data_IF_957527022835
#
_entry.id   IF_957527022835
#
_cell.length_a   1.000
_cell.length_b   1.000
_cell.length_c   1.000
_cell.angle_alpha   90.00
_cell.angle_beta   90.00
_cell.angle_gamma   90.00
#
_symmetry.space_group_name_H-M   'P 1'
#
loop_
_entity.id
_entity.type
_entity.pdbx_description
1 polymer ?
#
# COMPACT_ATOMS: atom_id res chain seq x y z
N UNK A 1 15.58 22.60 -7.87
CA UNK A 1 15.54 21.22 -7.52
C UNK A 1 15.54 20.66 -6.05
N UNK A 2 16.28 22.04 -5.31
CA UNK A 2 16.04 21.28 -3.82
C UNK A 2 14.85 20.99 -3.40
N UNK A 3 14.39 21.90 -3.54
CA UNK A 3 12.37 21.24 -2.57
C UNK A 3 11.72 20.50 -3.03
N UNK A 4 11.44 20.00 -4.72
CA UNK A 4 11.48 18.88 -5.03
C UNK A 4 12.07 17.47 -4.31
N UNK A 5 13.25 17.36 -4.31
CA UNK A 5 13.90 16.38 -3.62
C UNK A 5 13.66 15.79 -2.35
N UNK A 6 13.33 17.42 -1.44
CA UNK A 6 13.02 17.04 0.17
C UNK A 6 11.55 17.00 0.17
N UNK A 7 10.58 17.51 -0.61
CA UNK A 7 8.97 16.90 -0.61
C UNK A 7 9.12 15.30 -1.17
N UNK A 8 9.99 14.82 -1.76
CA UNK A 8 9.68 13.50 -1.95
C UNK A 8 10.20 12.15 -1.04
N UNK A 9 11.17 13.27 -0.42
CA UNK A 9 11.70 11.91 0.68
C UNK A 9 10.95 12.07 1.87
N UNK A 10 10.32 12.95 2.09
CA UNK A 10 9.00 13.21 3.17
C UNK A 10 8.05 12.15 2.73
N UNK A 11 7.22 12.25 1.79
CA UNK A 11 6.00 11.56 0.58
C UNK A 11 6.53 9.93 0.77
N UNK A 12 8.11 9.83 0.82
CA UNK A 12 8.56 8.06 1.35
C UNK A 12 8.62 7.64 2.49
N UNK A 13 8.99 8.88 3.61
CA UNK A 13 9.17 8.69 4.81
C UNK A 13 7.91 8.57 5.19
N UNK A 14 6.87 9.16 5.21
CA UNK A 14 5.04 9.04 5.23
C UNK A 14 4.94 7.50 5.26
N UNK A 15 4.78 7.04 3.50
CA UNK A 15 4.69 5.45 3.00
C UNK A 15 5.74 4.88 3.96
N UNK A 16 6.52 4.74 4.50
CA UNK A 16 7.36 3.65 5.75
C UNK A 16 6.59 3.83 6.94
N UNK A 17 6.03 4.98 7.27
CA UNK A 17 5.40 5.08 8.40
C UNK A 17 3.97 4.28 8.46
N UNK A 18 3.52 4.28 7.51
CA UNK A 18 2.05 3.55 7.08
C UNK A 18 2.09 2.35 6.90
N UNK A 19 3.44 2.29 6.31
CA UNK A 19 3.53 0.35 5.80
C UNK A 19 4.63 -0.10 7.12
N UNK A 20 4.55 0.43 8.01
CA UNK A 20 5.19 -0.11 9.52
C UNK A 20 3.89 -0.54 10.09
N UNK A 21 3.30 0.50 10.32
CA UNK A 21 2.24 0.51 10.93
C UNK A 21 1.06 -0.64 10.49
N UNK A 22 1.18 -0.55 9.26
CA UNK A 22 0.47 -1.79 8.09
C UNK A 22 0.99 -3.57 9.08
N UNK A 23 2.20 -3.16 8.67
CA UNK A 23 3.09 -4.45 9.31
C UNK A 23 2.78 -5.51 10.63
N UNK A 24 2.65 -4.19 11.43
CA UNK A 24 2.56 -4.21 12.67
C UNK A 24 0.89 -4.90 13.44
N UNK A 25 -0.24 -4.12 13.10
CA UNK A 25 -1.49 -4.46 12.55
C UNK A 25 -1.75 -6.23 11.97
N UNK A 26 -1.15 -6.57 11.05
CA UNK A 26 -1.48 -7.30 10.38
C UNK A 26 -0.55 -8.78 11.59
N UNK A 27 0.33 -8.45 11.93
CA UNK A 27 1.03 -9.10 13.07
C UNK A 27 0.25 -9.42 14.58
N UNK A 28 -0.44 -8.20 14.70
CA UNK A 28 -1.01 -8.48 16.03
C UNK A 28 -2.61 -9.05 15.39
N UNK A 29 -3.04 -9.07 14.28
CA UNK A 29 -4.05 -9.66 13.91
C UNK A 29 -3.72 -11.36 13.75
N UNK A 30 -2.69 -11.51 13.72
CA UNK A 30 -2.24 -13.01 13.13
C UNK A 30 -1.94 -13.55 14.86
N UNK A 31 -1.42 -13.13 15.22
CA UNK A 31 -1.30 -13.30 16.77
C UNK A 31 -2.55 -13.49 17.74
N UNK A 32 -3.68 -12.81 17.55
CA UNK A 32 -4.95 -12.70 18.37
C UNK A 32 -5.51 -13.90 18.17
N UNK A 33 -5.12 -14.72 17.19
CA UNK A 33 -5.87 -15.93 16.63
C UNK A 33 -7.25 -15.56 15.97
N UNK A 34 -7.38 -14.21 15.99
CA UNK A 34 -8.52 -13.56 14.60
C UNK A 34 -7.83 -14.21 13.52
N UNK A 35 -8.35 -15.69 12.98
CA UNK A 35 -7.60 -16.08 11.87
C UNK A 35 -8.14 -15.32 10.48
N UNK A 36 -7.56 -14.57 9.99
CA UNK A 36 -7.75 -14.28 8.70
C UNK A 36 -8.42 -15.15 7.27
N UNK A 37 -9.56 -15.97 7.84
CA UNK A 37 -10.29 -16.33 6.64
C UNK A 37 -11.66 -15.28 6.11
N UNK A 38 -11.40 -13.96 6.27
CA UNK A 38 -11.61 -13.52 5.57
C UNK A 38 -11.03 -13.21 4.04
N UNK A 39 -10.97 -13.66 3.28
CA UNK A 39 -11.06 -13.84 2.26
C UNK A 39 -11.19 -12.08 1.21
N UNK A 40 -11.75 -11.53 1.55
CA UNK A 40 -11.70 -10.19 1.62
C UNK A 40 -10.97 -8.80 2.04
N UNK A 41 -10.13 -9.67 2.99
CA UNK A 41 -8.99 -8.33 3.94
C UNK A 41 -7.67 -9.10 3.34
N UNK A 42 -7.93 -9.76 2.13
CA UNK A 42 -6.17 -10.32 1.62
C UNK A 42 -6.53 -9.71 0.15
N UNK A 43 -5.88 -8.62 0.01
CA UNK A 43 -6.18 -7.85 -1.74
C UNK A 43 -6.99 -8.38 -2.35
N UNK A 44 -8.12 -8.14 -3.11
CA UNK A 44 -8.71 -8.40 -3.79
C UNK A 44 -8.40 -7.46 -4.99
N UNK A 45 -7.92 -7.58 -6.19
CA UNK A 45 -6.81 -6.61 -7.29
C UNK A 45 -8.39 -6.18 -7.70
N UNK A 46 -9.63 -7.10 -7.76
CA UNK A 46 -11.06 -6.42 -8.30
C UNK A 46 -11.61 -6.17 -7.62
N UNK A 47 -11.61 -6.31 -6.35
CA UNK A 47 -12.86 -5.31 -5.26
C UNK A 47 -12.61 -4.05 -5.33
N UNK A 48 -13.37 -3.98 -6.64
CA UNK A 48 -13.95 -2.01 -6.92
C UNK A 48 -14.20 -1.21 -4.92
N UNK A 49 -14.43 0.07 -5.48
CA UNK A 49 -15.08 1.01 -4.62
C UNK A 49 -16.34 0.71 -3.28
N UNK A 50 -17.41 -0.26 -4.32
CA UNK A 50 -18.45 -0.57 -3.46
C UNK A 50 -18.00 -2.00 -2.23
N UNK A 51 -17.00 -3.00 -2.82
CA UNK A 51 -16.61 -3.92 -1.76
C UNK A 51 -15.75 -3.32 -0.95
N UNK A 52 -15.07 -2.26 -1.10
CA UNK A 52 -14.45 -1.36 0.47
C UNK A 52 -15.45 -0.84 1.50
N UNK A 53 -16.59 0.16 0.90
CA UNK A 53 -17.29 0.27 1.26
C UNK A 53 -18.37 -0.55 2.48
N UNK A 54 -18.80 -2.12 1.49
CA UNK A 54 -19.56 -3.06 2.40
C UNK A 54 -18.56 -3.76 3.14
N UNK A 55 -17.18 -3.61 3.03
CA UNK A 55 -16.66 -4.10 4.15
C UNK A 55 -16.43 -3.68 5.16
N UNK A 56 -16.10 -2.06 4.94
CA UNK A 56 -15.45 -1.13 5.93
C UNK A 56 -17.12 -0.57 6.81
N UNK A 57 -18.11 -1.03 6.20
CA UNK A 57 -19.11 -0.13 7.01
C UNK A 57 -19.93 -1.42 8.54
N UNK A 58 -19.09 -2.57 7.61
CA UNK A 58 -19.50 -4.12 8.76
C UNK A 58 -18.87 -3.50 10.40
N UNK A 59 -20.00 -3.49 11.24
CA UNK A 59 -19.94 -3.28 12.71
C UNK A 59 -18.95 -4.20 13.33
N UNK A 60 -18.39 -5.44 12.66
CA UNK A 60 -17.47 -6.33 13.33
C UNK A 60 -16.30 -6.08 13.15
N UNK A 61 -15.88 -5.09 12.60
CA UNK A 61 -14.58 -4.65 12.02
C UNK A 61 -14.00 -3.93 13.33
N UNK A 62 -13.15 -4.24 13.98
CA UNK A 62 -12.56 -3.28 15.12
C UNK A 62 -10.96 -2.48 14.54
N UNK A 63 -11.13 -1.30 15.16
CA UNK A 63 -10.08 -0.23 14.41
C UNK A 63 -8.97 -0.81 13.58
N UNK A 64 -8.08 -1.85 14.36
CA UNK A 64 -6.95 -2.19 13.58
C UNK A 64 -7.43 -2.89 12.09
N UNK A 65 -8.29 -4.34 12.04
CA UNK A 65 -8.69 -4.24 10.94
C UNK A 65 -9.41 -2.95 9.85
N UNK A 66 -10.31 -2.21 10.34
CA UNK A 66 -10.83 -0.98 9.66
C UNK A 66 -8.94 0.11 9.13
N UNK A 67 -8.26 0.39 9.71
CA UNK A 67 -7.00 0.61 9.04
C UNK A 67 -6.59 -0.53 8.39
N UNK A 68 -6.40 -1.83 8.16
CA UNK A 68 -5.83 -2.35 7.35
C UNK A 68 -6.57 -2.56 5.75
N UNK A 69 -7.68 -2.44 5.87
CA UNK A 69 -8.83 -1.73 4.95
C UNK A 69 -8.29 -1.27 4.19
N UNK A 70 -8.65 0.32 4.99
CA UNK A 70 -8.31 1.51 4.92
C UNK A 70 -6.82 1.32 3.88
N UNK A 71 -5.93 0.87 3.86
CA UNK A 71 -4.00 0.92 3.41
C UNK A 71 -4.44 -0.17 1.85
N UNK A 72 -5.50 -1.22 2.25
CA UNK A 72 -5.56 -2.10 0.82
C UNK A 72 -6.08 -1.65 0.04
N UNK A 73 -7.57 -1.02 0.44
CA UNK A 73 -8.07 0.27 -0.54
C UNK A 73 -7.41 1.35 -1.10
N UNK A 74 -6.22 1.71 -0.78
CA UNK A 74 -5.25 3.25 -1.29
C UNK A 74 -4.42 2.14 -2.09
N UNK A 75 -4.28 1.06 -1.94
CA UNK A 75 -3.25 0.02 -3.29
C UNK A 75 -4.07 -0.33 -3.84
N UNK A 76 -5.63 -0.88 -4.07
CA UNK A 76 -6.25 -1.18 -5.16
C UNK A 76 -7.02 0.39 -6.03
N UNK A 77 -6.36 1.31 -5.57
CA UNK A 77 -7.07 2.46 -6.68
C UNK A 77 -5.98 2.66 -7.42
N UNK A 78 -4.73 2.44 -7.00
CA UNK A 78 -3.42 2.11 -7.92
C UNK A 78 -3.41 1.90 -8.85
N UNK A 79 -2.84 2.47 -9.97
CA UNK A 79 -2.79 1.03 -11.08
C UNK A 79 -1.84 0.41 -11.22
N UNK A 80 -1.77 -0.87 -11.78
CA UNK A 80 -1.01 -2.51 -11.94
C UNK A 80 0.31 -1.69 -11.74
N UNK A 81 0.94 -0.92 -12.35
CA UNK A 81 2.41 -1.00 -12.65
C UNK A 81 2.43 -0.40 -10.74
N UNK A 82 1.88 1.17 -10.68
CA UNK A 82 2.28 2.00 -9.60
C UNK A 82 2.14 1.07 -8.42
N UNK A 83 1.38 0.08 -8.21
CA UNK A 83 0.83 -0.57 -7.35
C UNK A 83 2.08 -1.65 -6.46
N UNK A 84 2.69 -2.19 -8.01
CA UNK A 84 3.22 -3.07 -7.98
C UNK A 84 5.13 -2.72 -7.65
N UNK A 85 5.20 -1.17 -7.99
CA UNK A 85 6.16 -0.25 -7.37
C UNK A 85 5.59 -0.68 -5.88
N UNK A 86 5.12 0.57 -5.41
CA UNK A 86 4.75 0.56 -3.56
C UNK A 86 4.87 -0.70 -3.04
N UNK A 87 4.91 -1.86 -3.44
CA UNK A 87 4.51 -2.92 -3.01
C UNK A 87 5.91 -3.82 -2.84
N UNK A 88 6.44 -3.78 -3.58
CA UNK A 88 7.50 -4.26 -3.85
C UNK A 88 9.06 -3.49 -3.61
N UNK A 89 8.69 -1.72 -3.02
CA UNK A 89 9.55 -1.13 -2.80
C UNK A 89 9.61 -0.91 -1.44
N UNK A 90 8.32 -1.27 -0.38
CA UNK A 90 8.08 -0.77 0.66
C UNK A 90 7.01 -1.93 1.71
N UNK A 91 6.34 -2.11 0.69
CA UNK A 91 5.57 -3.58 2.12
C UNK A 91 6.42 -4.82 1.57
N UNK A 92 6.99 -4.98 0.72
CA UNK A 92 7.74 -6.71 0.39
C UNK A 92 9.31 -5.93 0.04
N UNK A 93 10.19 -5.88 0.93
CA UNK A 93 11.18 -5.32 0.07
C UNK A 93 12.26 -6.20 -1.14
N UNK A 94 11.75 -6.10 -1.98
CA UNK A 94 12.03 -7.19 -3.04
C UNK A 94 14.01 -6.66 -3.41
N UNK A 95 14.76 -7.51 -3.98
CA UNK A 95 15.80 -7.50 -4.42
C UNK A 95 15.67 -5.73 -5.35
N UNK A 96 16.71 -5.28 -4.98
CA UNK A 96 16.94 -3.79 -5.03
C UNK A 96 16.81 -3.44 -7.00
N UNK A 97 16.94 -4.28 -7.86
CA UNK A 97 17.55 -4.47 -9.29
C UNK A 97 16.04 -5.08 -9.53
N UNK A 98 15.12 -5.67 -9.09
CA UNK A 98 13.99 -6.40 -9.45
C UNK A 98 13.28 -5.87 -10.47
N UNK A 99 13.34 -4.59 -10.91
CA UNK A 99 12.67 -3.69 -12.14
C UNK A 99 13.51 -3.72 -13.05
N UNK A 100 14.68 -3.88 -13.34
CA UNK A 100 15.44 -4.29 -13.80
C UNK A 100 14.91 -5.31 -15.64
N UNK A 101 14.46 -6.08 -14.96
CA UNK A 101 13.96 -7.20 -15.65
C UNK A 101 12.60 -6.77 -16.43
N UNK A 102 11.71 -5.63 -16.05
CA UNK A 102 10.38 -5.16 -16.31
C UNK A 102 10.73 -3.72 -17.17
N UNK A 103 11.21 -2.67 -16.60
CA UNK A 103 11.12 -1.61 -16.78
C UNK A 103 12.52 -1.07 -17.62
N UNK A 104 12.73 -0.24 -18.30
CA UNK A 104 13.72 0.65 -18.80
C UNK A 104 14.01 1.86 -17.34
N UNK A 105 15.25 1.68 -16.98
CA UNK A 105 15.90 3.15 -16.41
C UNK A 105 14.68 3.79 -16.09
N UNK A 106 14.48 5.17 -17.12
CA UNK A 106 13.87 5.81 -16.89
C UNK A 106 12.70 6.10 -16.57
N UNK A 107 11.92 4.95 -17.65
CA UNK A 107 10.53 4.59 -17.23
C UNK A 107 10.49 4.09 -15.89
N UNK A 108 11.23 3.11 -15.39
CA UNK A 108 10.94 3.05 -14.10
C UNK A 108 10.95 4.24 -12.94
N UNK A 109 12.25 5.01 -12.66
CA UNK A 109 12.44 5.93 -11.96
C UNK A 109 10.96 7.33 -12.13
N UNK A 110 10.68 7.71 -13.39
CA UNK A 110 9.10 8.13 -13.53
C UNK A 110 8.28 7.67 -13.20
N UNK A 111 7.88 6.58 -13.09
CA UNK A 111 6.74 5.27 -13.04
C UNK A 111 6.99 6.03 -10.95
N UNK A 112 8.11 5.40 -10.55
CA UNK A 112 8.50 5.22 -9.17
C UNK A 112 7.75 6.86 -8.53
N UNK A 113 8.53 7.73 -9.33
CA UNK A 113 8.15 9.25 -8.75
C UNK A 113 6.79 9.74 -8.52
N UNK A 114 6.18 8.98 -9.42
CA UNK A 114 4.15 9.02 -9.48
C UNK A 114 3.72 8.16 -9.02
N UNK A 115 4.43 6.92 -8.40
CA UNK A 115 3.52 6.02 -7.39
C UNK A 115 3.36 6.53 -5.73
N UNK A 116 4.67 6.85 -5.60
CA UNK A 116 4.52 7.29 -4.67
C UNK A 116 3.94 9.15 -4.11
N UNK A 117 4.30 10.01 -4.77
CA UNK A 117 3.10 11.19 -5.52
C UNK A 117 1.76 10.47 -4.58
N UNK A 118 1.36 9.69 -5.58
CA UNK A 118 -0.13 9.17 -6.21
C UNK A 118 -0.65 8.14 -4.74
N UNK A 119 0.32 7.36 -4.05
CA UNK A 119 0.29 6.52 -2.98
C UNK A 119 -0.50 8.06 -1.98
N UNK A 120 0.91 8.49 -1.63
CA UNK A 120 0.83 9.25 -0.65
C UNK A 120 -0.21 10.41 -0.46
N UNK A 121 -1.09 10.21 -1.79
CA UNK A 121 -1.90 11.31 -1.60
C UNK A 121 -3.67 10.68 -1.07
N UNK A 122 -3.40 9.24 -1.15
CA UNK A 122 -4.48 8.60 -0.45
C UNK A 122 -4.23 7.56 0.46
N UNK A 123 -3.18 7.99 1.20
CA UNK A 123 -2.76 7.77 2.82
C UNK A 123 -2.90 8.81 3.89
N UNK A 124 -3.45 10.01 3.49
CA UNK A 124 -3.81 11.41 4.10
C UNK A 124 -4.69 10.92 5.17
#
# INVERSE_FOLDING_TARGET
MKYQKTNRKNEENRILEVVNRYKLLLCHQIKSGNSFNHEGLLFDYNAGYDAFWELSSRKTLNEEEREIIRINFALSSLSQKEREIIWKEFFFVEDKFWWMRKYNRSTFYRLRAKSIIDFSSLIK
#
